data_IF_480748163663
#
_entry.id   IF_480748163663
#
_cell.length_a   1.000
_cell.length_b   1.000
_cell.length_c   1.000
_cell.angle_alpha   90.00
_cell.angle_beta   90.00
_cell.angle_gamma   90.00
#
_symmetry.space_group_name_H-M   'P 1'
#
loop_
_entity.id
_entity.type
_entity.pdbx_description
1 polymer ?
#
# COMPACT_ATOMS: atom_id res chain seq x y z
N UNK A 1 -11.84 18.47 -13.04
CA UNK A 1 -11.97 18.00 -11.54
C UNK A 1 -11.90 16.16 -11.36
N UNK A 2 -12.06 15.22 -10.14
CA UNK A 2 -11.97 14.06 -10.25
C UNK A 2 -12.49 14.19 -8.69
N UNK A 3 -13.80 13.58 -8.63
CA UNK A 3 -14.21 13.08 -7.49
C UNK A 3 -13.93 11.35 -7.02
N UNK A 4 -13.58 11.58 -6.20
CA UNK A 4 -13.50 9.83 -5.53
C UNK A 4 -14.83 9.55 -4.25
N UNK A 5 -14.95 8.54 -4.36
CA UNK A 5 -16.41 7.88 -3.36
C UNK A 5 -15.62 6.90 -2.24
N UNK A 6 -15.57 6.79 -1.38
CA UNK A 6 -15.33 5.30 -0.43
C UNK A 6 -15.54 5.56 0.95
N UNK A 7 -16.00 4.09 1.16
CA UNK A 7 -16.54 4.04 2.96
C UNK A 7 -15.90 3.47 4.25
N UNK A 8 -14.29 3.49 3.87
CA UNK A 8 -13.46 3.34 4.62
C UNK A 8 -13.38 4.12 5.72
N UNK A 9 -13.21 3.67 6.99
CA UNK A 9 -13.04 4.64 8.09
C UNK A 9 -11.83 4.54 9.07
N UNK A 10 -10.93 3.36 8.44
CA UNK A 10 -9.26 2.83 9.03
C UNK A 10 -8.36 3.81 7.95
N UNK A 11 -7.34 4.14 8.94
CA UNK A 11 -6.02 4.02 7.96
C UNK A 11 -5.78 2.76 7.63
N UNK A 12 -5.39 2.97 6.49
CA UNK A 12 -4.93 1.76 5.95
C UNK A 12 -4.35 2.01 3.90
N UNK A 13 -4.43 0.57 3.48
CA UNK A 13 -4.03 0.72 1.78
C UNK A 13 -5.23 1.51 1.28
N UNK A 14 -6.27 1.90 1.54
CA UNK A 14 -7.01 2.81 0.92
C UNK A 14 -6.95 4.37 0.91
N UNK A 15 -7.00 4.55 2.49
CA UNK A 15 -6.43 5.76 2.93
C UNK A 15 -5.16 6.17 2.39
N UNK A 16 -3.80 5.34 2.72
CA UNK A 16 -2.91 5.78 2.06
C UNK A 16 -2.91 5.99 0.08
N UNK A 17 -3.86 5.03 -0.66
CA UNK A 17 -4.31 5.53 -2.01
C UNK A 17 -4.93 6.60 -2.10
N UNK A 18 -5.58 7.39 -1.21
CA UNK A 18 -6.26 8.45 -1.76
C UNK A 18 -5.55 9.62 -1.21
N UNK A 19 -4.47 9.09 -0.26
CA UNK A 19 -3.19 10.53 -0.31
C UNK A 19 -2.39 10.85 -1.56
N UNK A 20 -2.09 9.42 -2.23
CA UNK A 20 -1.12 9.27 -3.06
C UNK A 20 -1.98 10.04 -4.35
N UNK A 21 -2.88 9.25 -4.56
CA UNK A 21 -4.30 9.79 -5.98
C UNK A 21 -4.11 11.65 -5.60
N UNK A 22 -4.19 11.99 -4.26
CA UNK A 22 -4.49 13.75 -4.16
C UNK A 22 -3.64 14.06 -4.96
N UNK A 23 -2.28 13.88 -4.28
CA UNK A 23 -0.71 14.75 -4.63
C UNK A 23 -0.51 14.19 -5.61
N UNK A 24 -0.90 12.86 -6.71
CA UNK A 24 -0.57 12.84 -8.12
C UNK A 24 -1.30 13.74 -8.93
N UNK A 25 -2.74 14.00 -8.44
CA UNK A 25 -3.66 14.71 -9.20
C UNK A 25 -3.32 16.53 -9.01
N UNK A 26 -2.60 16.59 -7.58
CA UNK A 26 -2.18 18.22 -7.80
C UNK A 26 -0.81 18.27 -8.84
N UNK A 27 -0.25 17.85 -9.06
CA UNK A 27 0.93 17.63 -9.88
C UNK A 27 0.30 18.00 -11.17
N UNK A 28 -0.96 17.99 -11.58
CA UNK A 28 -1.80 17.68 -12.96
C UNK A 28 -2.31 18.82 -12.84
N UNK A 29 -2.85 20.13 -11.90
CA UNK A 29 -3.86 20.86 -11.43
C UNK A 29 -5.08 20.36 -11.50
N UNK A 30 -5.48 19.53 -10.80
CA UNK A 30 -6.66 18.86 -11.28
C UNK A 30 -7.39 18.97 -9.49
N UNK A 31 -8.54 19.29 -9.38
CA UNK A 31 -9.09 19.26 -7.97
C UNK A 31 -9.62 17.92 -7.51
N UNK A 32 -9.29 17.21 -7.01
CA UNK A 32 -10.11 16.25 -5.94
C UNK A 32 -10.79 16.43 -5.01
N UNK A 33 -11.91 15.83 -5.38
CA UNK A 33 -13.20 16.26 -4.32
C UNK A 33 -13.46 14.48 -3.84
N UNK A 34 -13.16 14.35 -2.27
CA UNK A 34 -13.83 13.19 -1.62
C UNK A 34 -14.95 13.56 -0.99
N UNK A 35 -15.87 12.17 -1.06
CA UNK A 35 -16.68 11.65 -0.45
C UNK A 35 -16.31 10.32 0.64
N UNK A 36 -16.50 10.41 1.84
CA UNK A 36 -16.22 9.99 2.96
C UNK A 36 -16.72 9.87 4.38
N UNK A 37 -16.63 9.09 5.01
CA UNK A 37 -17.55 8.95 6.04
C UNK A 37 -17.00 9.71 7.28
N UNK A 38 -17.62 10.38 8.40
CA UNK A 38 -17.34 11.51 8.47
C UNK A 38 -15.98 11.55 10.06
N UNK A 39 -16.28 9.82 10.50
CA UNK A 39 -15.36 9.21 11.21
C UNK A 39 -14.23 8.58 10.69
N UNK A 40 -13.84 8.93 9.22
CA UNK A 40 -12.78 8.67 8.64
C UNK A 40 -11.46 8.91 8.89
N UNK A 41 -10.48 8.26 9.26
CA UNK A 41 -9.41 8.76 10.26
C UNK A 41 -8.22 9.41 9.02
N UNK A 42 -8.23 9.27 8.04
CA UNK A 42 -7.32 10.24 6.79
C UNK A 42 -7.70 11.37 6.56
N UNK A 43 -9.22 11.74 6.75
CA UNK A 43 -10.03 13.06 6.96
C UNK A 43 -8.91 13.84 7.33
N UNK A 44 -7.71 13.96 8.39
CA UNK A 44 -7.06 15.40 8.31
C UNK A 44 -6.13 15.21 7.28
N UNK A 45 -4.96 14.27 7.48
CA UNK A 45 -4.27 14.13 6.37
C UNK A 45 -4.65 14.44 5.08
N UNK A 46 -5.98 14.31 4.51
CA UNK A 46 -6.20 14.91 2.97
C UNK A 46 -6.77 16.46 3.17
N UNK A 47 -7.32 16.96 4.31
CA UNK A 47 -7.58 18.50 4.64
C UNK A 47 -6.70 19.03 4.62
N UNK A 48 -4.57 18.85 4.04
CA UNK A 48 -3.89 19.09 4.45
C UNK A 48 -3.17 19.75 3.38
N UNK A 49 -3.92 18.92 1.92
CA UNK A 49 -3.52 18.87 0.85
C UNK A 49 -4.34 19.99 0.08
N UNK A 50 -4.03 21.12 -0.85
CA UNK A 50 -3.90 22.05 -1.40
C UNK A 50 -5.49 21.83 -2.76
N UNK A 51 -5.36 21.16 -3.10
CA UNK A 51 -6.51 20.86 -4.60
C UNK A 51 -7.77 19.88 -3.76
N UNK A 52 -7.48 19.18 -2.41
CA UNK A 52 -8.73 18.59 -1.78
C UNK A 52 -9.91 19.19 -1.14
N UNK A 53 -11.00 18.78 -1.55
CA UNK A 53 -12.21 19.19 -0.67
C UNK A 53 -13.01 17.95 -0.52
N UNK A 54 -13.06 17.76 0.74
CA UNK A 54 -13.97 16.88 1.40
C UNK A 54 -15.53 16.81 1.85
N UNK A 55 -16.32 15.76 1.56
CA UNK A 55 -17.61 15.55 1.86
C UNK A 55 -17.99 14.67 3.04
N UNK A 56 -17.47 15.48 4.50
CA UNK A 56 -18.19 13.74 5.07
C UNK A 56 -19.46 13.80 5.86
N UNK A 57 -20.08 12.37 5.24
CA UNK A 57 -21.24 12.04 5.69
C UNK A 57 -20.83 10.72 6.71
N UNK A 58 -21.61 10.94 7.54
CA UNK A 58 -22.21 9.20 8.57
C UNK A 58 -22.23 8.25 7.27
N UNK A 59 -21.71 7.19 8.19
CA UNK A 59 -21.88 6.08 7.15
C UNK A 59 -22.97 5.63 6.35
N UNK A 60 -24.17 5.85 7.87
CA UNK A 60 -25.49 5.09 7.59
C UNK A 60 -26.22 6.25 6.69
N UNK A 61 -25.76 7.45 6.37
CA UNK A 61 -26.56 8.36 5.73
C UNK A 61 -25.92 8.27 3.90
N UNK A 62 -24.42 8.13 3.90
CA UNK A 62 -24.30 7.76 2.81
C UNK A 62 -24.60 6.51 2.49
N UNK A 63 -24.57 5.22 2.69
CA UNK A 63 -25.70 3.90 2.06
C UNK A 63 -26.61 4.71 1.80
N UNK A 64 -27.55 5.36 2.60
CA UNK A 64 -29.22 5.99 2.49
C UNK A 64 -29.04 6.72 1.32
N UNK A 65 -28.26 7.81 0.73
CA UNK A 65 -28.03 8.71 0.04
C UNK A 65 -27.86 7.98 -1.29
N UNK A 66 -27.02 6.57 -1.28
CA UNK A 66 -26.44 5.76 -2.51
C UNK A 66 -27.34 5.17 -2.89
N UNK A 67 -28.08 4.34 -1.94
CA UNK A 67 -29.71 3.95 -2.13
C UNK A 67 -30.78 4.53 -2.91
N UNK A 68 -30.89 5.56 -2.37
CA UNK A 68 -31.99 6.63 -2.95
C UNK A 68 -31.27 7.69 -3.70
N UNK A 69 -31.28 6.93 -5.00
CA UNK A 69 -31.08 7.62 -6.35
C UNK A 69 -31.10 8.97 -6.33
N UNK A 70 -32.33 9.86 -6.05
CA UNK A 70 -32.70 11.12 -6.55
C UNK A 70 -32.32 12.12 -5.66
N UNK A 71 -32.40 11.40 -4.25
CA UNK A 71 -31.55 12.75 -2.71
C UNK A 71 -29.91 12.42 -3.16
N UNK A 72 -29.20 11.32 -3.61
CA UNK A 72 -28.11 11.36 -3.63
C UNK A 72 -27.87 12.37 -4.89
N UNK A 73 -28.54 12.30 -6.27
CA UNK A 73 -28.00 12.94 -7.70
C UNK A 73 -28.70 14.59 -7.40
N UNK A 74 -29.93 14.59 -6.52
CA UNK A 74 -29.92 15.91 -6.16
C UNK A 74 -28.89 16.80 -5.38
N UNK A 75 -28.28 16.13 -4.09
CA UNK A 75 -27.32 16.90 -3.11
C UNK A 75 -26.02 16.97 -3.99
N UNK A 76 -25.81 16.38 -4.57
CA UNK A 76 -24.34 16.10 -5.08
C UNK A 76 -24.49 16.06 -6.76
N UNK A 77 -25.54 17.00 -7.63
CA UNK A 77 -25.71 17.14 -8.68
C UNK A 77 -24.43 17.76 -9.60
N UNK A 78 -24.68 19.16 -9.18
CA UNK A 78 -23.20 19.61 -9.77
C UNK A 78 -21.99 18.76 -9.60
N UNK A 79 -21.52 18.81 -8.29
CA UNK A 79 -20.23 17.87 -8.03
C UNK A 79 -20.06 16.75 -9.19
N UNK A 80 -20.94 15.72 -9.14
CA UNK A 80 -21.28 14.98 -10.51
C UNK A 80 -21.11 15.43 -12.04
N UNK A 81 -21.72 16.37 -12.01
CA UNK A 81 -22.45 16.74 -13.27
C UNK A 81 -20.69 17.29 -13.76
N UNK A 82 -20.12 18.38 -13.22
CA UNK A 82 -18.41 18.68 -13.22
C UNK A 82 -17.02 18.24 -13.18
N UNK A 83 -17.64 16.43 -13.04
CA UNK A 83 -16.53 15.88 -12.62
C UNK A 83 -16.22 15.09 -14.16
N UNK A 84 -14.93 15.23 -14.15
CA UNK A 84 -14.36 14.73 -15.53
C UNK A 84 -14.19 12.72 -14.97
N UNK A 85 -14.23 12.76 -14.08
CA UNK A 85 -13.93 11.07 -13.59
C UNK A 85 -14.69 11.33 -11.74
N UNK A 86 -14.89 9.03 -12.11
CA UNK A 86 -15.69 9.11 -10.47
C UNK A 86 -14.71 8.03 -9.95
N UNK A 87 -14.08 8.13 -9.44
CA UNK A 87 -13.28 7.29 -9.17
C UNK A 87 -14.05 6.54 -7.40
N UNK A 88 -14.04 5.12 -7.90
CA UNK A 88 -14.47 3.66 -6.30
C UNK A 88 -13.43 2.84 -6.08
N UNK A 89 -13.26 3.94 -4.62
CA UNK A 89 -12.40 2.53 -3.65
C UNK A 89 -13.04 1.52 -3.20
N UNK A 90 -14.56 1.00 -2.63
CA UNK A 90 -14.87 0.29 -2.64
C UNK A 90 -16.18 -0.56 -3.12
N UNK A 91 -15.78 -1.64 -3.89
CA UNK A 91 -16.62 -2.50 -5.18
C UNK A 91 -18.36 -2.69 -4.83
N UNK A 92 -18.43 -2.47 -3.47
CA UNK A 92 -20.25 -2.26 -2.98
C UNK A 92 -20.73 -0.97 -3.47
N UNK A 93 -20.22 -0.01 -4.05
CA UNK A 93 -20.40 0.99 -4.46
C UNK A 93 -21.05 0.83 -5.75
N UNK A 94 -20.57 0.23 -6.56
CA UNK A 94 -20.66 -0.45 -7.96
C UNK A 94 -21.78 -0.21 -8.31
N UNK A 95 -23.03 -1.16 -7.46
CA UNK A 95 -24.49 -1.39 -7.48
C UNK A 95 -25.26 -0.34 -7.42
N UNK A 96 -24.87 1.23 -6.93
CA UNK A 96 -25.09 1.83 -6.63
C UNK A 96 -25.04 3.26 -8.11
N UNK A 97 -24.16 3.01 -8.78
CA UNK A 97 -23.21 3.71 -9.71
C UNK A 97 -23.54 3.73 -10.79
N UNK A 98 -23.65 2.21 -11.34
CA UNK A 98 -23.75 1.66 -12.74
C UNK A 98 -24.54 2.33 -13.37
N UNK A 99 -25.75 2.88 -12.98
CA UNK A 99 -26.63 3.22 -13.78
C UNK A 99 -26.45 4.47 -14.44
N UNK A 100 -25.39 5.42 -13.98
CA UNK A 100 -25.20 6.74 -14.50
C UNK A 100 -24.41 6.36 -15.86
N UNK A 101 -24.19 7.54 -16.43
CA UNK A 101 -23.65 8.19 -17.56
C UNK A 101 -22.59 9.03 -17.29
N UNK A 102 -21.58 8.75 -16.71
CA UNK A 102 -20.61 9.30 -16.43
C UNK A 102 -19.19 8.50 -16.55
N UNK A 103 -18.40 8.93 -16.52
CA UNK A 103 -17.16 8.18 -16.85
C UNK A 103 -16.47 7.80 -14.85
N UNK A 104 -16.85 6.29 -14.93
CA UNK A 104 -16.86 5.68 -13.41
C UNK A 104 -15.09 4.64 -13.81
N UNK A 105 -14.21 5.07 -12.51
CA UNK A 105 -13.22 4.13 -12.54
C UNK A 105 -12.94 3.22 -10.96
N UNK A 106 -13.21 1.83 -11.39
CA UNK A 106 -13.08 1.06 -9.91
C UNK A 106 -11.85 0.85 -9.70
N UNK A 107 -11.45 1.45 -8.49
CA UNK A 107 -9.71 1.10 -8.46
C UNK A 107 -9.98 -0.22 -7.03
N UNK A 108 -9.12 -1.12 -8.01
CA UNK A 108 -9.58 -2.96 -7.26
C UNK A 108 -8.21 -3.11 -6.41
N UNK A 109 -8.35 -2.35 -5.18
CA UNK A 109 -7.20 -2.35 -3.86
C UNK A 109 -6.92 -4.31 -3.42
N UNK A 110 -7.33 -4.95 -3.84
CA UNK A 110 -7.98 -6.58 -3.25
C UNK A 110 -7.51 -7.65 -3.91
N UNK A 111 -7.45 -7.17 -5.21
CA UNK A 111 -7.24 -8.09 -6.60
C UNK A 111 -8.51 -9.08 -6.52
N UNK A 112 -9.20 -9.10 -5.95
CA UNK A 112 -10.29 -9.85 -5.87
C UNK A 112 -11.68 -9.20 -6.16
N UNK A 113 -11.54 -8.79 -7.53
CA UNK A 113 -12.60 -8.62 -8.11
C UNK A 113 -13.96 -9.39 -8.48
N UNK A 114 -14.69 -9.18 -8.10
CA UNK A 114 -15.90 -9.94 -7.87
C UNK A 114 -17.38 -9.61 -8.58
N UNK A 115 -17.15 -8.47 -9.21
CA UNK A 115 -18.23 -7.42 -9.91
C UNK A 115 -17.41 -6.92 -11.07
N UNK A 116 -17.67 -6.71 -11.67
CA UNK A 116 -17.46 -6.10 -12.92
C UNK A 116 -18.78 -4.69 -13.40
N UNK A 117 -17.85 -3.87 -13.63
CA UNK A 117 -18.68 -2.49 -14.52
C UNK A 117 -18.94 -2.88 -15.73
N UNK A 118 -19.47 -3.44 -16.62
CA UNK A 118 -19.90 -3.23 -17.94
C UNK A 118 -19.83 -2.04 -18.57
N UNK A 119 -19.88 -1.22 -17.99
CA UNK A 119 -19.69 0.74 -18.43
C UNK A 119 -18.89 1.15 -17.15
N UNK A 120 -17.43 0.50 -16.89
CA UNK A 120 -16.77 1.42 -15.91
C UNK A 120 -15.52 0.78 -16.24
N UNK A 121 -14.48 1.52 -16.47
CA UNK A 121 -13.29 1.02 -16.14
C UNK A 121 -12.35 0.45 -14.83
N UNK A 122 -12.16 -0.53 -15.14
CA UNK A 122 -11.42 -1.12 -13.67
C UNK A 122 -9.91 -0.57 -13.91
N UNK A 123 -9.79 -0.27 -12.53
CA UNK A 123 -8.06 -0.18 -12.24
C UNK A 123 -7.41 -0.30 -11.30
N UNK A 124 -6.23 -1.94 -12.23
CA UNK A 124 -5.54 -2.52 -11.37
C UNK A 124 -4.67 -1.67 -10.43
N UNK A 125 -4.48 -2.37 -9.31
CA UNK A 125 -3.02 -1.73 -8.70
C UNK A 125 -1.53 -2.19 -9.29
N UNK A 126 -1.83 -3.38 -9.84
CA UNK A 126 -0.77 -4.13 -10.20
C UNK A 126 -1.47 -5.32 -11.38
N UNK A 127 0.09 -5.64 -12.44
CA UNK A 127 -0.42 -6.62 -13.60
C UNK A 127 -0.80 -7.99 -12.90
N UNK A 128 -0.21 -8.33 -11.55
CA UNK A 128 -0.85 -9.74 -11.43
C UNK A 128 -2.03 -10.13 -11.03
N UNK A 129 -3.02 -8.70 -10.63
CA UNK A 129 -4.09 -8.56 -10.41
C UNK A 129 -5.43 -8.68 -11.90
N UNK A 130 -4.34 -7.57 -12.61
CA UNK A 130 -5.15 -7.52 -13.81
C UNK A 130 -4.84 -8.95 -14.70
N UNK A 131 -4.08 -9.73 -14.68
CA UNK A 131 -3.88 -10.53 -15.53
C UNK A 131 -4.70 -11.87 -14.73
N UNK A 132 -4.81 -11.98 -13.68
CA UNK A 132 -5.49 -12.76 -12.85
C UNK A 132 -7.41 -12.95 -13.10
N UNK A 133 -7.82 -11.40 -13.42
CA UNK A 133 -9.16 -10.65 -13.68
C UNK A 133 -9.48 -11.19 -14.97
N UNK A 134 -8.72 -10.99 -16.55
CA UNK A 134 -8.65 -11.21 -17.43
C UNK A 134 -9.20 -12.92 -17.60
N UNK A 135 -7.65 -13.22 -16.72
CA UNK A 135 -7.89 -15.26 -16.97
C UNK A 135 -9.22 -15.54 -16.80
N UNK A 136 -10.19 -14.81 -16.01
CA UNK A 136 -11.61 -15.34 -15.48
C UNK A 136 -13.03 -14.97 -15.83
N UNK A 137 -12.51 -13.56 -16.58
CA UNK A 137 -13.56 -12.78 -17.04
C UNK A 137 -13.37 -12.26 -18.43
N UNK A 138 -12.95 -13.27 -20.01
CA UNK A 138 -12.38 -13.04 -21.16
C UNK A 138 -13.50 -12.64 -22.02
N UNK A 139 -15.01 -12.38 -21.56
CA UNK A 139 -15.71 -12.05 -22.23
C UNK A 139 -16.13 -10.21 -21.65
N UNK A 140 -15.55 -9.89 -20.85
CA UNK A 140 -15.86 -8.79 -20.36
C UNK A 140 -15.85 -7.47 -21.00
N UNK A 141 -16.68 -6.80 -21.20
CA UNK A 141 -16.56 -5.42 -22.46
C UNK A 141 -16.09 -4.31 -22.13
N UNK A 142 -15.69 -4.50 -20.56
CA UNK A 142 -14.99 -3.09 -19.94
C UNK A 142 -13.72 -2.77 -19.77
N UNK A 143 -13.31 -1.85 -20.02
CA UNK A 143 -11.84 -0.93 -19.69
C UNK A 143 -10.89 -1.35 -18.30
N UNK A 144 -10.01 -2.52 -18.83
CA UNK A 144 -9.38 -2.29 -17.88
C UNK A 144 -8.00 -2.29 -17.82
N UNK A 145 -7.38 -1.53 -17.12
CA UNK A 145 -6.28 -1.04 -16.99
C UNK A 145 -4.93 -1.34 -15.73
N UNK A 146 -3.75 -1.09 -15.96
CA UNK A 146 -2.83 -1.22 -14.38
C UNK A 146 -2.44 0.28 -14.41
N UNK A 147 -3.03 0.79 -13.38
CA UNK A 147 -2.53 2.04 -12.34
C UNK A 147 -1.69 1.57 -10.94
N UNK A 148 -0.17 1.74 -10.60
CA UNK A 148 0.33 1.21 -9.35
C UNK A 148 -0.37 2.29 -8.57
N UNK A 149 0.02 2.52 -7.43
CA UNK A 149 0.52 3.64 -6.77
C UNK A 149 1.85 4.28 -7.02
N UNK A 150 1.68 5.27 -6.11
CA UNK A 150 2.93 6.29 -6.69
C UNK A 150 3.24 6.52 -5.23
N UNK A 151 4.54 6.84 -5.25
CA UNK A 151 5.29 7.42 -3.82
C UNK A 151 6.40 8.45 -4.31
N UNK A 152 5.84 9.96 -3.17
CA UNK A 152 7.18 11.17 -3.01
C UNK A 152 9.11 10.26 -3.42
N UNK A 153 8.91 11.29 -3.81
CA UNK A 153 10.58 11.03 -4.43
C UNK A 153 11.50 11.76 -2.60
N UNK A 154 12.35 11.05 -2.10
CA UNK A 154 12.98 11.25 -1.06
C UNK A 154 14.38 11.48 -1.27
N UNK A 155 15.02 12.59 -0.77
CA UNK A 155 16.59 12.47 -0.56
C UNK A 155 17.51 11.38 -1.03
N UNK A 156 18.39 10.84 -1.78
CA UNK A 156 19.05 10.01 -1.64
C UNK A 156 20.01 9.17 -0.69
N UNK A 157 19.90 8.26 -0.88
CA UNK A 157 20.88 7.39 0.18
C UNK A 157 22.58 8.10 -0.73
N UNK A 158 22.62 8.84 0.44
CA UNK A 158 24.35 9.13 0.58
C UNK A 158 25.38 8.61 1.45
N UNK A 159 25.18 7.59 2.13
CA UNK A 159 25.96 6.82 3.25
C UNK A 159 25.54 5.69 3.66
N UNK A 160 26.06 4.49 4.02
CA UNK A 160 25.52 3.05 4.94
C UNK A 160 25.71 3.90 6.25
N UNK A 161 25.23 3.46 7.10
CA UNK A 161 25.17 3.86 8.13
C UNK A 161 25.69 2.50 9.17
N UNK A 162 27.11 2.80 9.67
CA UNK A 162 27.88 1.33 10.25
C UNK A 162 27.09 1.03 11.83
N UNK A 163 26.30 0.27 11.75
CA UNK A 163 26.06 0.00 13.00
C UNK A 163 26.47 -1.05 13.17
N UNK A 164 26.64 -1.65 14.64
CA UNK A 164 27.41 -2.74 15.24
C UNK A 164 26.15 -3.79 15.61
N UNK A 165 24.93 -3.37 15.37
CA UNK A 165 23.72 -4.39 15.68
C UNK A 165 23.03 -4.14 14.15
N UNK A 166 22.60 -5.01 13.32
CA UNK A 166 21.92 -4.90 12.21
C UNK A 166 20.34 -4.47 12.69
N UNK A 167 20.06 -3.47 12.50
CA UNK A 167 18.71 -2.91 12.89
C UNK A 167 17.51 -3.64 11.76
N UNK A 168 16.43 -4.16 12.29
CA UNK A 168 15.45 -5.34 11.06
C UNK A 168 14.52 -4.22 11.58
N UNK A 169 13.48 -3.63 11.18
CA UNK A 169 12.31 -3.41 11.16
C UNK A 169 11.09 -3.72 10.40
N UNK A 170 9.88 -4.36 11.52
CA UNK A 170 8.81 -4.56 10.59
C UNK A 170 7.53 -4.11 10.73
N UNK A 171 6.52 -3.71 10.31
CA UNK A 171 5.49 -3.07 10.49
C UNK A 171 3.98 -3.88 9.58
N UNK A 172 2.99 -3.23 10.60
CA UNK A 172 1.69 -3.41 9.76
C UNK A 172 0.49 -4.16 11.11
N UNK A 173 -0.63 -4.10 10.30
CA UNK A 173 -1.53 -5.21 11.27
C UNK A 173 -1.18 -6.58 12.27
N UNK A 174 -0.98 -6.79 13.36
CA UNK A 174 -1.23 -8.04 13.72
C UNK A 174 -1.87 -9.09 13.83
N UNK A 175 -2.02 -9.62 12.38
CA UNK A 175 -3.05 -10.62 11.93
C UNK A 175 -2.17 -11.89 11.38
N UNK A 176 -2.94 -13.59 11.15
CA UNK A 176 -2.05 -14.10 10.45
C UNK A 176 -1.00 -13.88 9.17
N UNK A 177 -1.99 -13.35 8.44
CA UNK A 177 -1.54 -12.86 7.04
C UNK A 177 -0.22 -12.23 6.46
N UNK A 178 -0.15 -11.19 7.62
CA UNK A 178 1.24 -10.85 7.83
C UNK A 178 2.31 -10.96 8.39
N UNK A 179 2.36 -12.36 8.58
CA UNK A 179 3.93 -13.30 8.85
C UNK A 179 4.48 -13.37 10.02
N UNK A 180 3.97 -12.07 11.18
CA UNK A 180 4.77 -12.26 12.33
C UNK A 180 5.43 -12.75 13.01
N UNK A 181 4.52 -14.08 13.13
CA UNK A 181 5.33 -15.44 13.78
C UNK A 181 6.22 -16.28 13.35
N UNK A 182 6.44 -15.79 11.96
CA UNK A 182 7.84 -16.51 11.21
C UNK A 182 8.93 -15.26 11.78
N UNK A 183 8.85 -14.22 11.84
CA UNK A 183 9.93 -13.15 12.20
C UNK A 183 10.26 -13.06 13.62
N UNK A 184 9.10 -13.82 14.50
CA UNK A 184 9.43 -14.09 15.75
C UNK A 184 10.76 -15.73 15.89
N UNK A 185 10.22 -16.45 14.63
CA UNK A 185 11.16 -17.55 14.58
C UNK A 185 12.36 -17.42 14.08
N UNK A 186 12.20 -16.29 12.70
CA UNK A 186 13.50 -15.87 12.86
C UNK A 186 14.43 -15.45 13.70
N UNK A 187 14.21 -14.76 14.62
CA UNK A 187 14.55 -14.38 15.83
C UNK A 187 15.42 -15.02 16.71
N UNK A 188 14.49 -16.53 17.13
CA UNK A 188 14.83 -17.23 17.99
C UNK A 188 15.80 -17.80 17.37
N UNK A 189 16.17 -18.00 15.99
CA UNK A 189 17.41 -18.36 15.35
C UNK A 189 18.27 -17.92 15.07
N UNK A 190 18.45 -16.30 14.78
CA UNK A 190 19.40 -15.13 14.77
C UNK A 190 19.87 -15.81 16.44
N UNK A 191 18.81 -15.47 17.77
CA UNK A 191 19.72 -15.40 18.92
C UNK A 191 20.45 -16.50 18.76
N UNK A 192 19.72 -18.15 18.64
CA UNK A 192 20.44 -19.65 19.06
C UNK A 192 22.00 -18.90 18.10
N UNK A 193 22.32 -18.08 17.19
CA UNK A 193 23.60 -18.17 16.54
C UNK A 193 24.37 -16.73 17.20
N UNK A 194 24.12 -16.51 17.95
CA UNK A 194 24.53 -15.14 18.67
C UNK A 194 24.61 -14.06 17.25
N UNK A 195 23.86 -13.95 16.81
CA UNK A 195 24.26 -13.28 15.39
C UNK A 195 23.69 -11.48 15.80
N UNK A 196 24.31 -10.64 15.61
CA UNK A 196 23.83 -9.31 15.88
C UNK A 196 22.34 -8.44 15.34
N UNK A 197 21.54 -8.88 15.46
CA UNK A 197 20.28 -8.27 15.24
C UNK A 197 19.25 -8.22 16.00
N UNK A 198 19.03 -6.83 15.78
CA UNK A 198 17.48 -6.74 16.19
C UNK A 198 16.67 -6.43 15.38
N UNK A 199 15.19 -6.79 16.02
CA UNK A 199 13.84 -6.51 15.48
C UNK A 199 12.99 -6.11 15.78
N UNK A 200 12.41 -5.02 15.43
CA UNK A 200 11.52 -4.18 15.79
C UNK A 200 9.98 -4.24 14.96
N UNK A 201 8.85 -4.66 15.57
CA UNK A 201 7.71 -4.66 15.22
C UNK A 201 6.78 -3.51 16.19
N UNK A 202 6.55 -3.07 14.60
CA UNK A 202 5.37 -1.39 14.56
C UNK A 202 4.05 -2.12 14.52
N UNK A 203 2.95 -1.59 15.46
CA UNK A 203 1.47 -2.23 14.84
C UNK A 203 1.15 -2.26 16.02
N UNK A 204 -0.55 -3.09 15.60
CA UNK A 204 -1.28 -3.46 16.50
C UNK A 204 -2.18 -4.60 16.08
N UNK A 205 -2.77 -5.28 16.47
CA UNK A 205 -3.85 -6.39 16.13
C UNK A 205 -4.24 -7.66 17.04
N UNK A 206 -4.96 -8.48 16.93
CA UNK A 206 -5.54 -9.42 17.59
C UNK A 206 -4.47 -10.35 18.03
N UNK A 207 -3.34 -10.44 17.30
CA UNK A 207 -2.35 -11.24 17.81
C UNK A 207 -1.26 -10.86 18.25
N UNK A 208 -1.59 -9.44 19.05
CA UNK A 208 -0.13 -9.09 19.91
C UNK A 208 -0.12 -9.32 20.97
N UNK A 209 -1.34 -9.93 22.04
CA UNK A 209 -0.94 -10.83 23.22
C UNK A 209 -0.11 -12.43 23.12
N UNK A 210 -0.87 -12.94 21.88
CA UNK A 210 0.18 -14.25 21.43
C UNK A 210 1.59 -14.28 21.03
N UNK A 211 1.98 -12.94 20.09
CA UNK A 211 3.50 -12.19 19.63
C UNK A 211 3.69 -12.46 20.78
N UNK A 212 3.74 -11.11 21.85
CA UNK A 212 4.12 -10.84 23.11
C UNK A 212 4.33 -12.47 24.16
N UNK A 213 3.76 -13.17 24.34
CA UNK A 213 3.59 -14.54 25.11
C UNK A 213 5.20 -15.07 24.45
N UNK A 214 4.70 -15.33 23.18
CA UNK A 214 6.03 -16.40 22.30
C UNK A 214 7.09 -15.52 22.53
N UNK A 215 7.45 -14.55 22.45
CA UNK A 215 8.75 -13.48 22.71
C UNK A 215 9.25 -14.18 24.42
N UNK A 216 8.25 -14.07 25.22
CA UNK A 216 8.47 -13.95 26.25
C UNK A 216 9.45 -15.50 26.78
N UNK A 217 7.49 -16.50 26.50
CA UNK A 217 8.03 -17.95 26.66
C UNK A 217 9.27 -18.43 26.05
N UNK A 218 10.22 -17.58 24.84
CA UNK A 218 11.36 -18.06 24.21
C UNK A 218 12.78 -17.25 24.84
N UNK A 219 12.18 -16.38 25.38
CA UNK A 219 13.13 -15.70 26.30
C UNK A 219 13.68 -15.06 25.52
N UNK A 220 13.28 -14.50 24.31
CA UNK A 220 14.07 -13.44 23.23
C UNK A 220 14.39 -11.91 23.56
N UNK A 221 15.77 -11.63 23.21
CA UNK A 221 16.07 -10.33 23.49
C UNK A 221 16.33 -9.35 22.57
N UNK A 222 16.09 -10.30 21.24
CA UNK A 222 16.94 -9.58 19.93
C UNK A 222 15.48 -9.44 19.03
N UNK A 223 14.30 -9.59 19.89
CA UNK A 223 13.10 -8.74 19.15
C UNK A 223 12.32 -8.72 20.31
N UNK A 224 11.56 -7.28 19.51
CA UNK A 224 10.21 -6.38 20.28
C UNK A 224 9.44 -5.88 19.86
N UNK A 225 8.22 -6.15 20.36
CA UNK A 225 6.78 -5.29 19.91
C UNK A 225 6.80 -4.13 20.83
N UNK A 226 6.78 -3.13 19.66
CA UNK A 226 7.03 -1.25 20.02
C UNK A 226 5.56 -1.08 19.79
N UNK A 227 4.47 -1.84 18.95
CA UNK A 227 3.30 -0.81 18.76
C UNK A 227 3.01 -0.09 17.85
N UNK A 228 1.82 0.59 17.77
CA UNK A 228 1.73 1.64 16.62
C UNK A 228 2.22 3.12 16.84
N UNK A 229 2.85 3.63 15.35
CA UNK A 229 3.24 4.58 15.92
C UNK A 229 2.91 6.08 14.77
N UNK A 230 2.57 6.82 14.73
CA UNK A 230 2.12 8.14 13.74
C UNK A 230 3.36 8.35 13.07
N UNK A 231 4.89 8.16 13.06
CA UNK A 231 5.75 8.25 12.26
C UNK A 231 6.44 7.46 12.02
N UNK A 232 5.93 6.50 11.15
CA UNK A 232 7.15 5.10 10.72
C UNK A 232 8.03 5.47 9.92
N UNK A 233 8.15 6.71 9.14
CA UNK A 233 8.76 7.27 8.36
C UNK A 233 10.58 7.51 8.92
N UNK A 234 10.08 7.95 10.27
CA UNK A 234 11.21 8.11 10.97
C UNK A 234 12.27 7.05 11.13
N UNK A 235 10.93 6.14 12.11
CA UNK A 235 11.66 4.69 12.35
C UNK A 235 12.14 3.85 11.15
N UNK A 236 11.31 3.91 9.81
CA UNK A 236 12.50 3.38 8.56
C UNK A 236 13.83 4.19 8.90
N UNK A 237 14.02 5.42 8.44
CA UNK A 237 15.42 6.34 8.62
C UNK A 237 16.37 5.39 9.85
N UNK A 238 16.03 4.91 10.90
CA UNK A 238 17.11 4.58 12.33
C UNK A 238 17.21 3.28 11.63
N UNK A 239 16.40 2.49 10.59
CA UNK A 239 16.52 1.00 10.51
C UNK A 239 17.55 0.76 9.30
N UNK A 240 17.94 -0.81 9.16
CA UNK A 240 18.94 -1.22 8.38
C UNK A 240 18.40 -2.23 6.95
N UNK A 241 16.83 -2.37 6.83
CA UNK A 241 16.16 -3.40 6.38
C UNK A 241 15.02 -3.64 7.28
N UNK A 242 14.26 -3.27 6.46
CA UNK A 242 12.89 -3.79 6.20
C UNK A 242 12.00 -5.50 5.94
N UNK A 243 11.67 -5.90 6.82
CA UNK A 243 11.77 -6.96 6.97
C UNK A 243 9.93 -7.62 6.72
N UNK A 244 9.00 -7.69 5.40
CA UNK A 244 7.54 -8.39 5.54
C UNK A 244 7.28 -9.31 5.05
N UNK A 245 7.07 -10.30 6.24
CA UNK A 245 6.59 -12.34 5.67
C UNK A 245 5.74 -12.13 5.27
N UNK A 246 4.60 -11.36 4.43
CA UNK A 246 3.18 -11.40 4.37
C UNK A 246 3.05 -12.74 3.61
N UNK A 247 1.65 -13.51 3.82
CA UNK A 247 0.83 -14.28 2.76
C UNK A 247 0.68 -13.09 2.23
N UNK A 248 -0.05 -12.08 1.82
CA UNK A 248 -0.99 -11.29 1.06
C UNK A 248 -0.52 -10.10 1.28
N UNK A 249 -0.02 -9.65 0.12
CA UNK A 249 0.03 -7.73 0.06
C UNK A 249 -0.62 -7.48 -1.42
N UNK A 250 -1.65 -6.88 -1.62
CA UNK A 250 -2.10 -6.49 -2.99
C UNK A 250 -1.39 -5.93 -3.75
N UNK A 251 -0.80 -4.79 -2.91
CA UNK A 251 0.34 -3.75 -3.65
C UNK A 251 1.51 -3.72 -2.36
N UNK A 252 0.73 -3.59 -1.52
CA UNK A 252 2.67 -3.43 -0.55
C UNK A 252 2.86 -1.96 -0.29
N UNK A 253 2.10 -0.93 0.12
CA UNK A 253 2.43 0.27 0.09
C UNK A 253 3.40 0.16 1.20
N UNK A 254 3.07 -0.06 2.10
CA UNK A 254 4.53 -0.02 3.34
C UNK A 254 5.87 -0.70 2.52
N UNK A 255 6.18 -1.56 1.78
CA UNK A 255 7.31 -2.00 0.98
C UNK A 255 7.79 -0.73 0.32
N UNK A 256 6.57 0.14 -0.74
CA UNK A 256 7.28 0.86 -1.08
C UNK A 256 7.52 2.78 -0.03
N UNK A 257 7.12 2.32 0.95
CA UNK A 257 7.56 3.48 1.76
C UNK A 257 8.58 3.18 2.23
N UNK A 258 8.94 1.99 2.82
CA UNK A 258 10.06 1.27 3.07
C UNK A 258 11.59 1.90 2.18
N UNK A 259 11.38 1.37 0.82
CA UNK A 259 11.92 1.97 0.06
C UNK A 259 12.40 2.95 -0.35
N UNK A 260 11.57 4.18 -0.50
CA UNK A 260 11.55 5.44 -0.65
C UNK A 260 12.63 5.92 0.54
N UNK A 261 12.13 5.51 2.06
CA UNK A 261 13.30 6.00 2.73
C UNK A 261 15.46 5.01 2.93
N UNK A 262 14.71 4.39 1.65
CA UNK A 262 16.52 3.62 1.20
C UNK A 262 16.57 2.61 2.26
N UNK A 263 15.43 1.64 2.38
CA UNK A 263 15.82 0.51 2.90
C UNK A 263 16.01 -0.58 2.04
N UNK A 264 16.69 -1.42 1.85
CA UNK A 264 16.42 -2.62 1.73
C UNK A 264 15.16 -3.63 1.72
N UNK A 265 14.22 -4.49 1.04
CA UNK A 265 13.28 -5.09 1.24
C UNK A 265 13.54 -6.74 1.30
N UNK A 266 12.89 -7.22 2.63
CA UNK A 266 13.18 -9.02 2.75
C UNK A 266 11.10 -8.81 2.74
N UNK A 267 10.87 -9.52 1.36
CA UNK A 267 9.68 -10.19 1.45
C UNK A 267 9.60 -11.62 0.80
N UNK A 268 8.11 -11.54 0.92
CA UNK A 268 7.32 -12.92 0.27
C UNK A 268 7.25 -12.82 -1.44
N UNK A 269 6.65 -13.63 -2.32
CA UNK A 269 6.10 -13.27 -3.89
C UNK A 269 4.68 -12.99 -3.63
N UNK A 270 4.82 -11.65 -2.94
CA UNK A 270 3.13 -11.85 -2.96
C UNK A 270 3.09 -10.85 -4.22
N UNK A 271 1.43 -10.80 -4.63
CA UNK A 271 1.43 -10.02 -5.74
C UNK A 271 1.75 -8.36 -6.05
N UNK A 272 1.80 -7.40 -4.80
CA UNK A 272 2.80 -6.41 -4.29
C UNK A 272 4.06 -6.36 -4.49
N UNK A 273 4.79 -7.29 -4.06
CA UNK A 273 5.87 -7.59 -4.06
C UNK A 273 6.06 -7.79 -5.43
N UNK A 274 5.62 -9.06 -6.23
CA UNK A 274 6.24 -8.63 -7.51
C UNK A 274 6.08 -7.55 -8.89
N UNK A 275 4.68 -7.10 -8.62
CA UNK A 275 4.75 -5.64 -8.94
C UNK A 275 5.68 -4.60 -9.10
N UNK A 276 6.58 -4.88 -7.59
CA UNK A 276 6.97 -3.65 -7.12
C UNK A 276 8.90 -4.48 -7.95
N UNK A 277 9.00 -5.59 -7.51
CA UNK A 277 10.86 -5.80 -7.74
C UNK A 277 10.73 -6.86 -9.25
N UNK A 278 9.50 -7.25 -9.50
CA UNK A 278 9.80 -8.35 -10.64
C UNK A 278 10.71 -9.66 -10.69
N UNK A 279 10.92 -10.53 -11.26
CA UNK A 279 12.02 -11.55 -11.46
C UNK A 279 13.17 -11.50 -10.72
N UNK A 280 13.54 -10.28 -10.68
CA UNK A 280 15.33 -9.86 -9.94
C UNK A 280 15.14 -8.93 -9.06
N UNK A 281 14.60 -9.16 -7.58
CA UNK A 281 14.34 -8.46 -6.56
C UNK A 281 15.20 -7.85 -6.50
N UNK A 282 16.68 -8.26 -6.23
CA UNK A 282 17.67 -7.92 -6.12
C UNK A 282 18.37 -6.28 -6.43
N UNK A 283 18.37 -6.86 -8.34
CA UNK A 283 18.12 -5.40 -8.54
C UNK A 283 17.55 -4.11 -8.79
N UNK A 284 16.69 -4.32 -7.87
CA UNK A 284 15.29 -3.61 -7.49
C UNK A 284 15.41 -3.41 -5.76
N UNK A 285 16.00 -3.68 -5.23
CA UNK A 285 16.46 -3.53 -3.36
C UNK A 285 15.35 -4.33 -2.74
N UNK A 286 15.59 -5.84 -3.49
CA UNK A 286 14.58 -6.69 -2.35
C UNK A 286 15.20 -8.15 -2.43
N UNK A 287 15.00 -8.67 -1.55
CA UNK A 287 15.46 -10.65 -1.00
C UNK A 287 14.29 -10.95 -0.72
N UNK A 288 13.62 -12.25 -2.12
CA UNK A 288 12.69 -13.14 -2.03
C UNK A 288 13.18 -13.94 -0.90
N UNK A 289 11.40 -14.30 -0.54
CA UNK A 289 11.62 -15.56 0.73
C UNK A 289 10.37 -16.40 0.44
N UNK A 290 10.35 -17.41 0.69
CA UNK A 290 9.14 -18.24 0.73
C UNK A 290 8.05 -18.03 2.22
N UNK A 291 6.75 -18.11 1.65
CA UNK A 291 6.16 -17.67 2.74
C UNK A 291 6.49 -19.07 3.95
N UNK A 292 5.93 -18.65 5.05
CA UNK A 292 6.05 -19.69 6.00
C UNK A 292 7.76 -19.83 6.41
N UNK A 293 8.77 -19.53 5.98
CA UNK A 293 9.93 -19.56 5.97
C UNK A 293 11.04 -18.89 6.85
N UNK A 294 11.34 -19.25 8.04
CA UNK A 294 11.94 -18.30 9.26
C UNK A 294 13.01 -18.16 9.14
N UNK A 295 14.04 -19.72 8.52
CA UNK A 295 15.00 -19.98 8.40
C UNK A 295 15.09 -18.91 6.82
N UNK A 296 14.95 -18.98 5.90
CA UNK A 296 15.10 -17.69 5.02
C UNK A 296 15.39 -16.61 5.47
N UNK A 297 14.08 -15.92 6.21
CA UNK A 297 14.19 -14.65 6.59
C UNK A 297 15.47 -14.34 7.97
N UNK A 298 16.22 -15.58 8.22
CA UNK A 298 17.68 -15.50 8.69
C UNK A 298 18.49 -15.50 8.00
N UNK A 299 18.72 -16.18 6.96
CA UNK A 299 19.62 -16.24 5.72
C UNK A 299 19.77 -14.87 5.16
N UNK A 300 18.85 -14.33 4.78
CA UNK A 300 18.46 -13.07 4.16
C UNK A 300 19.00 -11.75 4.95
N UNK A 301 18.64 -11.91 6.38
CA UNK A 301 19.08 -10.59 7.58
C UNK A 301 20.75 -10.77 7.37
N UNK A 302 21.04 -12.20 7.31
CA UNK A 302 22.73 -12.44 7.69
C UNK A 302 23.28 -12.12 5.86
N UNK A 303 22.76 -12.18 5.01
CA UNK A 303 22.85 -11.75 3.60
C UNK A 303 23.31 -10.28 3.77
N UNK A 304 21.93 -9.09 4.57
CA UNK A 304 22.07 -7.91 4.65
C UNK A 304 23.26 -7.10 5.53
N UNK A 305 23.78 -8.36 6.36
CA UNK A 305 24.34 -7.93 7.52
C UNK A 305 26.27 -7.16 6.35
N UNK A 306 26.14 -7.35 5.47
CA UNK A 306 27.29 -7.18 4.69
C UNK A 306 27.01 -5.77 4.02
N UNK A 307 27.80 -4.79 4.77
CA UNK A 307 27.10 -3.27 3.66
C UNK A 307 27.62 -3.05 2.67
N UNK A 308 28.35 -3.57 1.89
CA UNK A 308 28.41 -3.12 0.57
C UNK A 308 27.22 -3.47 -0.02
N UNK A 309 26.69 -4.90 0.07
CA UNK A 309 25.52 -5.16 -0.03
C UNK A 309 24.51 -4.85 0.45
N UNK A 310 24.50 -4.02 1.51
CA UNK A 310 23.10 -3.43 2.65
C UNK A 310 23.34 -1.79 1.16
N UNK A 311 23.98 -1.31 1.26
CA UNK A 311 24.08 0.40 0.44
C UNK A 311 23.42 -0.49 -1.33
N UNK A 312 24.23 -1.38 -1.82
CA UNK A 312 23.80 -1.84 -3.29
C UNK A 312 22.11 -1.77 -3.17
N UNK A 313 21.60 -2.60 -2.44
CA UNK A 313 20.01 -3.24 -2.24
C UNK A 313 18.92 -1.42 -1.98
N UNK A 314 19.88 -1.13 -0.82
CA UNK A 314 19.12 0.42 -0.55
C UNK A 314 19.10 1.60 -1.22
N UNK A 315 20.12 1.61 -1.84
CA UNK A 315 20.29 2.38 -3.59
C UNK A 315 19.25 1.69 -4.66
N UNK A 316 19.15 0.52 -4.89
CA UNK A 316 18.47 -0.08 -6.15
C UNK A 316 17.14 -0.16 -5.51
N UNK A 317 16.84 -0.18 -4.14
CA UNK A 317 15.50 -0.22 -3.81
C UNK A 317 14.65 1.49 -3.80
N UNK A 318 15.38 2.54 -3.57
CA UNK A 318 15.15 4.09 -3.33
C UNK A 318 15.06 3.73 -5.49
N UNK A 319 16.48 3.86 -6.17
CA UNK A 319 15.89 3.88 -7.54
C UNK A 319 15.07 3.53 -8.29
N UNK A 320 14.42 2.42 -7.90
CA UNK A 320 13.62 1.33 -7.89
C UNK A 320 12.06 2.25 -7.94
N UNK A 321 11.85 2.74 -7.27
CA UNK A 321 10.66 3.76 -6.61
C UNK A 321 10.59 4.94 -7.09
N UNK A 322 11.53 5.61 -6.81
CA UNK A 322 11.96 6.91 -8.04
C UNK A 322 11.49 6.82 -9.66
N UNK A 323 12.23 6.17 -10.08
CA UNK A 323 12.01 5.35 -11.72
C UNK A 323 10.77 4.80 -11.73
N UNK A 324 10.31 4.35 -11.37
CA UNK A 324 8.59 3.29 -11.55
C UNK A 324 7.37 3.66 -11.01
N UNK A 325 7.74 4.18 -9.86
CA UNK A 325 6.44 3.93 -8.60
C UNK A 325 6.60 5.37 -7.92
N UNK A 326 6.78 6.67 -8.84
CA UNK A 326 6.61 7.86 -8.14
C UNK A 326 5.52 8.72 -8.10
N UNK A 327 4.97 10.20 -7.64
CA UNK A 327 4.02 10.45 -8.01
C UNK A 327 3.55 11.47 -9.14
N UNK A 328 4.71 11.30 -10.12
CA UNK A 328 4.87 11.70 -11.33
C UNK A 328 4.24 11.03 -12.30
N UNK A 329 5.03 9.77 -11.66
CA UNK A 329 4.57 8.20 -12.96
C UNK A 329 3.31 7.80 -12.77
N UNK A 330 2.50 8.10 -11.44
CA UNK A 330 1.22 7.97 -11.42
C UNK A 330 0.53 9.24 -12.08
N UNK A 331 0.55 10.58 -11.57
CA UNK A 331 0.21 11.72 -12.55
C UNK A 331 -0.04 11.72 -13.34
N UNK A 332 0.94 11.10 -14.50
CA UNK A 332 1.36 10.80 -15.74
C UNK A 332 -0.07 9.99 -16.74
N UNK A 333 0.39 8.91 -15.64
CA UNK A 333 -0.96 7.98 -15.84
C UNK A 333 -2.36 8.18 -15.75
N UNK A 334 -2.86 8.47 -15.05
CA UNK A 334 -4.00 9.37 -14.64
C UNK A 334 -4.06 10.30 -16.11
N UNK A 335 -3.34 11.33 -15.81
CA UNK A 335 -3.75 12.04 -17.37
C UNK A 335 -3.64 11.21 -18.51
N UNK A 336 -3.12 10.06 -18.86
CA UNK A 336 -3.37 9.60 -20.18
C UNK A 336 -4.56 8.71 -20.05
N UNK A 337 -5.35 8.28 -18.73
CA UNK A 337 -5.82 7.87 -18.44
C UNK A 337 -7.25 8.89 -18.93
N UNK A 338 -7.21 10.08 -18.08
CA UNK A 338 -8.28 11.27 -18.53
C UNK A 338 -8.28 11.59 -20.06
N UNK A 339 -6.95 11.53 -20.71
CA UNK A 339 -6.85 12.22 -22.04
C UNK A 339 -7.57 10.83 -23.55
N UNK A 340 -7.44 9.82 -23.28
CA UNK A 340 -7.29 8.67 -23.98
C UNK A 340 -8.74 7.95 -24.14
N UNK A 341 -9.57 8.45 -23.10
CA UNK A 341 -11.17 7.93 -22.72
C UNK A 341 -11.93 9.75 -22.36
N UNK A 342 -11.69 10.59 -23.49
CA UNK A 342 -12.50 11.77 -23.26
C UNK A 342 -13.02 12.26 -24.74
#
# INVERSE_FOLDING_TARGET
>A
MILSITLDRKNGGIANSLISYSKALDLIDEKHFIILPSDAVVKNDLLNLPNVQIFSLKKSSLYFHLLTRFIFKQKYKSLIQDSKWIFIHNSKLIKFLNQYSFKLGMINHSGKLRNTLHRATNIFITQTGYERFISRHSESESTNIVIPHGFEKLPAVSSLKKNKVLKVISAGRFVTKKGFHDLVKAAEYLQKDNFPAQIELFGSGPLEAKLRKKINDLSLKNIRLIGWTENLHDEFRKADVFCIPSLEEPFGLIIGEAMMNGLPVITTKTDGAIEIFGADPEKKGGIYIDFSSPDQIKNAIQVICNDEKRYLLAKNAQDNIHTNFSLEILSRKLRDLFENEA
#
